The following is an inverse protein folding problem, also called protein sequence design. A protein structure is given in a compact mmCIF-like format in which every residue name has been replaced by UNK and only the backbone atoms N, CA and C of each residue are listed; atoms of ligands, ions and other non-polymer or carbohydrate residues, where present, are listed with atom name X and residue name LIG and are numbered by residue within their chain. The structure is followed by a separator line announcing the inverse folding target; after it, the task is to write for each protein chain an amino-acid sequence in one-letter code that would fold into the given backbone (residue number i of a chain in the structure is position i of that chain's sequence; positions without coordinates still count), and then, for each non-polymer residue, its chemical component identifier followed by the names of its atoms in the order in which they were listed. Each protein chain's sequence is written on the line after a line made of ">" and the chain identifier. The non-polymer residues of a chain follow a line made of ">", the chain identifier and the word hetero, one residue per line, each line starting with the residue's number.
data_IF_218578182214
#
_entry.id   IF_218578182214
#
_cell.length_a   1.000
_cell.length_b   1.000
_cell.length_c   1.000
_cell.angle_alpha   90.00
_cell.angle_beta   90.00
_cell.angle_gamma   90.00
#
_symmetry.space_group_name_H-M   'P 1'
#
loop_
_entity.id
_entity.type
_entity.pdbx_description
1 polymer ?
#
# COMPACT_ATOMS: atom_id res chain seq x y z
N UNK A 1 -12.82 31.45 -16.39
CA UNK A 1 -12.12 29.94 -15.45
C UNK A 1 -12.43 28.88 -16.34
N UNK A 2 -11.02 28.95 -17.54
CA UNK A 2 -10.87 27.88 -18.44
C UNK A 2 -10.75 26.20 -17.60
N UNK A 3 -11.81 25.63 -17.30
CA UNK A 3 -11.50 24.26 -17.29
C UNK A 3 -10.65 23.44 -17.84
N UNK A 4 -9.36 23.51 -17.59
CA UNK A 4 -8.38 22.86 -18.11
C UNK A 4 -8.46 21.25 -18.03
N UNK A 5 -8.62 20.53 -19.44
CA UNK A 5 -9.08 18.76 -19.34
C UNK A 5 -7.95 18.64 -18.82
N UNK A 6 -7.06 18.14 -18.12
CA UNK A 6 -6.18 17.16 -18.12
C UNK A 6 -6.14 15.92 -18.58
N UNK A 7 -5.28 15.48 -19.48
CA UNK A 7 -5.24 14.15 -19.98
C UNK A 7 -4.45 13.40 -18.83
N UNK A 8 -5.19 12.21 -18.32
CA UNK A 8 -4.50 11.32 -17.45
C UNK A 8 -3.68 10.12 -17.77
N UNK A 9 -2.00 10.13 -17.52
CA UNK A 9 -1.70 9.10 -18.27
C UNK A 9 -2.24 7.71 -17.84
N UNK A 10 -2.02 6.49 -18.04
CA UNK A 10 -2.41 5.26 -18.33
C UNK A 10 -2.67 4.50 -16.45
N UNK A 11 -1.41 4.92 -16.26
CA UNK A 11 -1.39 4.49 -14.78
C UNK A 11 -1.57 5.05 -13.80
N UNK A 12 -1.78 6.69 -13.98
CA UNK A 12 -2.92 7.55 -13.04
C UNK A 12 -4.37 7.16 -13.40
N UNK A 13 -4.81 5.95 -13.76
CA UNK A 13 -6.15 6.00 -14.56
C UNK A 13 -6.58 4.68 -14.11
N UNK A 14 -5.16 3.96 -13.65
CA UNK A 14 -5.17 2.65 -12.86
C UNK A 14 -5.39 2.47 -11.52
N UNK A 15 -4.12 3.63 -11.50
CA UNK A 15 -4.61 3.95 -9.91
C UNK A 15 -5.96 4.10 -8.79
N UNK A 16 -6.75 5.47 -10.03
CA UNK A 16 -7.77 5.60 -9.62
C UNK A 16 -9.27 4.63 -9.69
N UNK A 17 -9.04 3.73 -10.82
CA UNK A 17 -10.00 2.95 -10.97
C UNK A 17 -9.40 1.51 -9.78
N UNK A 18 -8.35 1.65 -9.46
CA UNK A 18 -7.99 0.87 -7.87
C UNK A 18 -8.85 1.35 -6.45
N UNK A 19 -8.57 2.60 -6.60
CA UNK A 19 -8.66 3.77 -5.43
C UNK A 19 -10.33 3.74 -4.98
N UNK A 20 -10.85 4.02 -6.39
CA UNK A 20 -12.48 3.85 -6.68
C UNK A 20 -13.32 2.08 -6.35
N UNK A 21 -12.58 1.28 -6.55
CA UNK A 21 -12.75 -0.08 -6.00
C UNK A 21 -12.71 -0.51 -4.35
N UNK A 22 -11.00 0.01 -4.19
CA UNK A 22 -11.29 0.09 -2.60
C UNK A 22 -11.80 0.86 -1.94
N UNK A 23 -12.09 2.21 -2.16
CA UNK A 23 -13.47 2.99 -1.51
C UNK A 23 -14.82 2.49 -1.48
N UNK A 24 -15.15 1.81 -2.62
CA UNK A 24 -16.51 0.68 -2.80
C UNK A 24 -16.49 -0.35 -1.72
N UNK A 25 -15.30 -0.59 -1.12
CA UNK A 25 -14.94 -2.15 -0.54
C UNK A 25 -15.24 -1.48 1.05
N UNK A 26 -14.60 -0.41 0.81
CA UNK A 26 -14.89 0.66 2.79
C UNK A 26 -16.44 0.34 3.35
N UNK A 27 -17.15 0.43 2.41
CA UNK A 27 -18.96 0.59 2.62
C UNK A 27 -19.55 -1.12 3.14
N UNK A 28 -18.28 -2.19 2.75
CA UNK A 28 -18.88 -3.27 2.62
C UNK A 28 -18.42 -4.11 4.47
N UNK A 29 -17.15 -3.34 5.25
CA UNK A 29 -16.39 -3.81 6.07
C UNK A 29 -16.39 -2.64 6.93
N UNK A 30 -16.33 -2.82 8.22
CA UNK A 30 -16.14 -2.40 9.27
C UNK A 30 -14.69 -2.09 10.23
N UNK A 31 -14.13 -3.43 9.37
CA UNK A 31 -12.93 -3.86 10.03
C UNK A 31 -11.69 -3.60 9.42
N UNK A 32 -10.86 -2.01 9.72
CA UNK A 32 -9.85 -1.91 8.77
C UNK A 32 -9.05 -2.56 8.42
N UNK A 33 -8.30 -3.92 9.26
CA UNK A 33 -7.43 -5.02 8.99
C UNK A 33 -8.35 -5.93 7.90
N UNK A 34 -9.54 -5.78 7.77
CA UNK A 34 -9.74 -6.44 6.54
C UNK A 34 -9.93 -5.21 4.80
N UNK A 35 -9.91 -3.75 5.56
CA UNK A 35 -9.88 -2.95 3.99
C UNK A 35 -8.28 -3.12 3.88
N UNK A 36 -7.40 -2.96 4.56
CA UNK A 36 -6.01 -2.86 4.61
C UNK A 36 -5.19 -4.27 3.80
N UNK A 37 -5.97 -5.06 4.33
CA UNK A 37 -5.71 -6.49 3.49
C UNK A 37 -6.42 -6.19 1.79
N UNK A 38 -7.57 -5.85 1.57
CA UNK A 38 -8.13 -5.23 0.20
C UNK A 38 -7.04 -3.89 -0.49
N UNK A 39 -6.57 -3.38 0.40
CA UNK A 39 -5.33 -2.10 -0.26
C UNK A 39 -4.49 -2.82 -0.64
N UNK A 40 -3.77 -3.66 0.19
CA UNK A 40 -2.80 -4.23 -0.21
C UNK A 40 -2.85 -5.56 -1.85
N UNK A 41 -4.11 -5.97 -1.35
CA UNK A 41 -4.93 -7.27 -2.73
C UNK A 41 -4.75 -5.76 -3.81
N UNK A 42 -4.97 -4.96 -4.33
CA UNK A 42 -5.42 -4.24 -5.18
C UNK A 42 -4.03 -3.63 -5.20
N UNK A 43 -2.97 -3.84 -5.08
CA UNK A 43 -1.48 -2.86 -5.50
C UNK A 43 -1.21 -1.82 -4.53
N UNK A 44 -2.28 -1.48 -3.66
CA UNK A 44 -2.00 0.04 -3.16
C UNK A 44 -2.19 0.18 -1.52
N UNK A 45 -0.68 -0.62 -1.72
CA UNK A 45 0.49 -0.88 -0.38
C UNK A 45 1.34 0.16 -0.93
N UNK A 46 2.37 -0.01 -1.79
CA UNK A 46 3.36 0.31 -2.82
C UNK A 46 3.18 0.18 -3.92
N UNK A 47 2.66 1.16 -4.50
CA UNK A 47 2.38 0.97 -6.42
C UNK A 47 3.51 0.79 -7.36
N UNK A 48 4.53 0.93 -6.86
CA UNK A 48 5.91 0.53 -7.09
C UNK A 48 6.21 -0.83 -7.06
N UNK A 49 5.96 -1.50 -6.08
CA UNK A 49 6.69 -3.02 -6.05
C UNK A 49 5.57 -3.61 -6.97
N UNK A 50 6.20 -4.87 -7.12
CA UNK A 50 5.55 -6.10 -8.43
C UNK A 50 4.38 -6.47 -8.23
N UNK A 51 3.21 -6.65 -9.05
CA UNK A 51 2.14 -7.04 -8.76
C UNK A 51 2.35 -8.71 -7.71
N UNK A 52 0.96 -8.72 -6.71
CA UNK A 52 1.23 -9.26 -5.89
C UNK A 52 2.03 -9.40 -4.61
N UNK A 53 3.01 -8.02 -4.90
CA UNK A 53 3.63 -7.70 -3.73
C UNK A 53 3.37 -6.48 -2.84
N UNK A 54 1.77 -6.20 -2.85
CA UNK A 54 1.23 -4.94 -2.75
C UNK A 54 1.58 -3.60 -3.58
N UNK A 55 1.75 -4.35 -4.75
CA UNK A 55 2.07 -2.96 -5.74
C UNK A 55 1.41 -3.35 -7.04
N UNK A 56 1.69 -2.32 -8.17
CA UNK A 56 1.32 -2.15 -9.30
C UNK A 56 2.48 -2.13 -10.30
N UNK A 57 3.39 -2.28 -9.90
CA UNK A 57 4.92 -1.81 -10.65
C UNK A 57 5.49 -0.83 -11.60
N UNK A 58 4.84 0.67 -10.88
CA UNK A 58 4.43 1.57 -11.33
C UNK A 58 5.43 2.43 -10.77
N UNK A 59 5.58 3.93 -11.14
CA UNK A 59 6.26 5.03 -10.83
C UNK A 59 5.23 5.19 -8.97
N UNK A 60 6.79 5.31 -8.39
CA UNK A 60 6.56 5.65 -7.35
C UNK A 60 5.63 6.72 -7.01
N UNK A 61 5.67 7.81 -7.82
CA UNK A 61 5.03 9.13 -7.84
C UNK A 61 3.48 9.27 -7.41
N UNK A 62 2.89 7.65 -7.87
CA UNK A 62 1.45 7.70 -7.64
C UNK A 62 1.31 7.58 -6.50
N UNK A 63 1.97 7.26 -5.60
CA UNK A 63 1.77 6.60 -3.88
C UNK A 63 0.95 7.62 -3.70
N UNK A 64 1.11 9.06 -4.01
CA UNK A 64 0.63 10.69 -3.49
C UNK A 64 -1.07 10.80 -3.60
N UNK A 65 -1.60 9.85 -4.62
CA UNK A 65 -2.77 9.82 -5.12
C UNK A 65 -3.37 9.15 -4.04
N UNK A 66 -2.90 7.82 -4.04
CA UNK A 66 -3.65 7.39 -2.84
C UNK A 66 -3.58 7.66 -1.18
N UNK A 67 -2.50 8.35 -1.13
CA UNK A 67 -2.31 8.57 0.40
C UNK A 67 -3.12 9.82 0.31
N UNK A 68 -3.45 10.58 -0.37
CA UNK A 68 -4.07 11.83 -0.52
C UNK A 68 -5.50 11.59 -0.75
N UNK A 69 -6.02 10.04 -1.72
CA UNK A 69 -7.38 10.19 -1.69
C UNK A 69 -8.00 9.18 -0.31
N UNK A 70 -7.05 8.87 0.60
CA UNK A 70 -7.29 7.84 1.82
C UNK A 70 -7.34 9.02 2.50
N UNK A 71 -6.88 9.83 2.90
CA UNK A 71 -6.88 11.35 3.59
C UNK A 71 -7.98 11.80 3.73
N UNK A 72 -8.40 12.11 2.15
CA UNK A 72 -9.98 13.01 2.32
C UNK A 72 -11.02 12.00 2.78
N UNK A 73 -11.02 11.20 2.09
CA UNK A 73 -11.87 9.85 2.87
C UNK A 73 -11.69 9.44 4.26
N UNK A 74 -10.92 10.16 5.25
CA UNK A 74 -10.96 10.03 6.55
C UNK A 74 -10.52 8.75 7.06
N UNK A 75 -10.22 7.89 6.21
CA UNK A 75 -9.09 6.37 6.02
C UNK A 75 -7.97 5.97 7.41
N UNK A 76 -8.45 5.69 7.91
CA UNK A 76 -7.32 5.71 8.90
C UNK A 76 -5.32 5.07 8.21
N UNK A 77 -4.42 5.83 8.22
CA UNK A 77 -3.35 4.54 7.92
C UNK A 77 -2.30 4.00 8.92
N UNK A 78 -2.97 4.37 9.70
CA UNK A 78 -2.24 4.14 11.71
C UNK A 78 -1.38 2.50 11.28
N UNK A 79 -1.40 1.63 10.60
CA UNK A 79 -1.11 0.10 9.74
C UNK A 79 1.00 0.96 9.54
N UNK A 80 0.90 2.10 8.53
CA UNK A 80 2.14 2.41 8.43
C UNK A 80 2.66 2.74 9.98
N UNK A 81 2.24 3.63 10.56
CA UNK A 81 2.57 3.95 11.74
C UNK A 81 3.27 3.23 12.68
N UNK A 82 2.24 2.44 12.75
CA UNK A 82 2.16 1.40 14.00
C UNK A 82 3.46 0.26 13.62
N UNK A 83 3.48 0.13 12.24
CA UNK A 83 4.51 -1.10 12.06
C UNK A 83 5.64 -0.26 10.82
N UNK A 84 6.35 0.66 11.32
CA UNK A 84 7.22 2.11 10.84
C UNK A 84 8.37 1.00 10.45
N UNK A 85 9.03 0.25 11.16
CA UNK A 85 10.49 -0.79 11.11
C UNK A 85 9.86 -1.15 9.98
N UNK A 86 9.03 -1.77 10.03
CA UNK A 86 8.17 -3.22 8.92
C UNK A 86 8.45 -2.53 7.66
N UNK A 87 7.20 -1.88 7.60
CA UNK A 87 6.85 -0.97 6.47
C UNK A 87 7.99 -0.07 5.85
N UNK A 88 8.79 0.74 6.61
CA UNK A 88 9.86 1.55 5.91
C UNK A 88 11.52 0.86 5.76
N UNK A 89 11.90 -0.41 6.01
CA UNK A 89 12.52 -0.91 6.16
C UNK A 89 12.70 -2.42 6.13
N UNK A 90 11.74 -3.77 6.66
CA UNK A 90 11.34 -4.79 6.46
C UNK A 90 11.13 -4.85 4.46
N UNK A 91 10.22 -4.19 4.34
CA UNK A 91 9.69 -4.50 3.11
C UNK A 91 10.60 -4.20 2.18
N UNK A 92 11.16 -3.23 1.75
CA UNK A 92 11.88 -2.67 1.08
C UNK A 92 13.01 -4.01 0.78
N UNK A 93 13.59 -4.43 1.98
CA UNK A 93 14.54 -5.42 1.80
C UNK A 93 14.38 -6.56 1.30
N UNK A 94 13.29 -7.02 1.93
CA UNK A 94 11.86 -8.10 1.46
C UNK A 94 11.92 -8.11 -0.29
N UNK A 95 11.60 -6.94 -0.24
CA UNK A 95 11.24 -6.98 -2.13
C UNK A 95 13.05 -6.91 -2.80
N UNK A 96 13.88 -6.36 -2.33
CA UNK A 96 15.07 -6.68 -2.71
C UNK A 96 16.09 -7.72 -2.78
N UNK A 97 15.61 -8.20 -2.02
CA UNK A 97 16.71 -10.02 -1.60
C UNK A 97 15.69 -10.70 -1.10
N UNK A 98 14.43 -10.89 -1.29
CA UNK A 98 13.79 -11.93 -0.75
C UNK A 98 13.15 -12.62 -2.20
N UNK A 99 13.29 -13.81 -1.72
CA UNK A 99 12.81 -14.85 -2.39
C UNK A 99 11.29 -14.94 -2.81
N UNK A 100 10.61 -14.93 -3.83
CA UNK A 100 9.28 -15.06 -3.54
C UNK A 100 8.33 -15.61 -2.98
N UNK A 101 8.50 -16.81 -2.42
CA UNK A 101 8.15 -17.24 -0.86
C UNK A 101 8.23 -16.87 0.26
N UNK A 102 9.01 -15.67 0.22
CA UNK A 102 9.43 -14.44 1.28
C UNK A 102 8.33 -13.68 1.07
N UNK A 103 8.44 -12.88 -0.12
CA UNK A 103 7.60 -12.15 -0.67
C UNK A 103 5.88 -11.93 -0.25
N UNK A 104 5.43 -13.12 -0.72
CA UNK A 104 4.29 -14.09 -0.48
C UNK A 104 3.73 -13.77 0.97
N UNK A 105 4.82 -14.69 1.69
CA UNK A 105 4.82 -14.63 3.19
C UNK A 105 4.30 -13.29 4.08
N UNK A 106 5.58 -12.55 3.71
CA UNK A 106 5.81 -11.68 4.77
C UNK A 106 5.17 -10.28 4.66
N UNK A 107 5.11 -10.29 3.33
CA UNK A 107 4.28 -8.09 3.08
C UNK A 107 2.90 -8.03 2.98
N UNK A 108 1.97 -8.81 3.43
CA UNK A 108 0.62 -8.85 3.32
C UNK A 108 0.57 -8.83 4.85
N UNK A 109 1.08 -9.51 5.96
CA UNK A 109 0.82 -9.90 7.59
C UNK A 109 1.37 -8.50 7.71
N UNK A 110 2.40 -8.01 7.11
CA UNK A 110 3.48 -6.74 7.68
C UNK A 110 2.10 -5.46 7.47
N UNK A 111 1.76 -5.43 6.45
CA UNK A 111 1.16 -4.00 5.73
C UNK A 111 -0.18 -4.40 6.67
N UNK A 112 -0.93 -5.53 6.98
CA UNK A 112 -2.00 -5.51 8.05
C UNK A 112 -1.92 -5.53 9.24
N UNK A 113 -0.95 -5.39 9.55
CA UNK A 113 -0.22 -5.55 11.18
C UNK A 113 -0.42 -6.93 11.92
N UNK A 114 -0.93 -7.84 11.24
CA UNK A 114 -0.87 -9.02 11.99
C UNK A 114 0.78 -9.70 12.09
N UNK A 115 1.45 -8.87 11.46
CA UNK A 115 2.72 -9.05 12.41
C UNK A 115 3.40 -7.86 12.18
N UNK A 116 3.88 -7.28 13.55
CA UNK A 116 4.78 -6.09 13.74
C UNK A 116 6.05 -6.36 13.82
N UNK A 117 6.83 -5.91 13.16
CA UNK A 117 8.57 -6.04 13.06
C UNK A 117 8.96 -5.24 14.15
N UNK A 118 10.50 -5.60 14.65
CA UNK A 118 11.15 -4.59 15.25
C UNK A 118 12.72 -4.72 14.40
N UNK A 119 13.62 -3.98 14.80
CA UNK A 119 15.08 -3.95 14.04
C UNK A 119 15.87 -4.00 15.45
N UNK A 120 17.28 -4.95 15.02
CA UNK A 120 18.33 -5.55 16.23
C UNK A 120 19.38 -5.09 15.84
N UNK A 121 20.13 -3.87 15.37
CA UNK A 121 21.04 -3.37 15.02
C UNK A 121 22.19 -3.63 16.23
N UNK A 122 21.78 -3.48 17.56
CA UNK A 122 22.99 -2.90 18.89
C UNK A 122 23.45 -4.63 19.49
N UNK A 123 24.78 -4.42 19.36
CA UNK A 123 25.87 -5.50 19.90
C UNK A 123 26.33 -4.96 21.33
N UNK A 124 26.45 -6.06 22.61
CA UNK A 124 26.75 -5.65 23.72
C UNK A 124 27.44 -4.51 23.98
#
# INVERSE_FOLDING_TARGET
>A
MVKTETKHSDAEQLVRTKLDELIEFRSQTDDIKEFWGKQFDLGLAWVQYPDGAGGLGINPKYQLLVTEKLREEGISQQNRVANILGIGMGAPTIIEYGTPEQISKYLRPMFTTDEIWCQMFSEP
#
